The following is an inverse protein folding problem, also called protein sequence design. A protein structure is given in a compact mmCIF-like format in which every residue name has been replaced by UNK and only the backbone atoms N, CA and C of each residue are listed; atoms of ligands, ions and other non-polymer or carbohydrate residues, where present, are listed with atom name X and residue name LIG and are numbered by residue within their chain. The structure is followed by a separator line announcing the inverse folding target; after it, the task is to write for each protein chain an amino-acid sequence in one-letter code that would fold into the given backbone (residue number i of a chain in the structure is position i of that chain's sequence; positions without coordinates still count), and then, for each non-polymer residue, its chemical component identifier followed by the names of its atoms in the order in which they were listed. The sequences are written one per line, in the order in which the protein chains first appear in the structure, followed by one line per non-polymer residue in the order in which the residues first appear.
data_IF_417451322204
#
_entry.id   IF_417451322204
#
_cell.length_a   1.000
_cell.length_b   1.000
_cell.length_c   1.000
_cell.angle_alpha   90.00
_cell.angle_beta   90.00
_cell.angle_gamma   90.00
#
_symmetry.space_group_name_H-M   'P 1'
#
loop_
_entity.id
_entity.type
_entity.pdbx_description
1 polymer ?
#
# COMPACT_ATOMS: atom_id res chain seq x y z
N UNK A 1 -0.82 -2.87 -11.92
CA UNK A 1 -0.72 -3.79 -10.44
C UNK A 1 -0.79 -5.36 -10.38
N UNK A 2 -1.56 -5.80 -10.75
CA UNK A 2 -1.99 -6.87 -10.71
C UNK A 2 -0.68 -7.83 -11.40
N UNK A 3 0.09 -7.68 -11.96
CA UNK A 3 0.68 -8.82 -12.70
C UNK A 3 2.66 -8.24 -11.97
N UNK A 4 2.35 -7.68 -10.42
CA UNK A 4 3.37 -7.63 -9.78
C UNK A 4 3.04 -8.03 -8.28
N UNK A 5 1.55 -8.57 -8.20
CA UNK A 5 1.42 -9.40 -6.90
C UNK A 5 1.71 -11.01 -7.07
N UNK A 6 2.63 -11.36 -6.25
CA UNK A 6 3.16 -12.88 -6.61
C UNK A 6 1.69 -13.63 -5.44
N UNK A 7 1.05 -13.94 -6.16
CA UNK A 7 -0.50 -14.49 -5.42
C UNK A 7 -0.75 -15.99 -6.22
N UNK A 8 -0.56 -17.28 -5.53
CA UNK A 8 -0.98 -18.53 -6.04
C UNK A 8 -2.35 -19.35 -5.93
N UNK A 9 -3.14 -18.12 -5.24
CA UNK A 9 -4.72 -18.90 -4.90
C UNK A 9 -4.87 -19.42 -4.04
N UNK A 10 -3.91 -19.46 -2.56
CA UNK A 10 -3.88 -20.33 -1.85
C UNK A 10 -3.38 -19.32 -0.66
N UNK A 11 -3.19 -17.92 -0.75
CA UNK A 11 -3.03 -17.20 0.12
C UNK A 11 -4.04 -16.29 1.41
N UNK A 12 -3.98 -16.50 2.72
CA UNK A 12 -4.66 -15.41 3.55
C UNK A 12 -3.79 -14.55 3.04
N UNK A 13 -4.88 -13.13 2.74
CA UNK A 13 -4.22 -11.87 2.66
C UNK A 13 -5.17 -10.73 3.76
N UNK A 14 -3.98 -9.82 3.91
CA UNK A 14 -4.42 -8.84 4.40
C UNK A 14 -4.37 -7.80 3.87
N UNK A 15 -5.43 -6.67 3.68
CA UNK A 15 -5.35 -5.20 3.06
C UNK A 15 -5.53 -4.24 4.22
N UNK A 16 -4.44 -3.67 4.45
CA UNK A 16 -4.06 -2.27 5.87
C UNK A 16 -4.73 -1.05 4.75
N UNK A 17 -6.04 -0.39 5.83
CA UNK A 17 -6.38 0.77 5.14
C UNK A 17 -7.33 0.40 3.59
N UNK A 18 -8.08 -0.75 4.26
CA UNK A 18 -8.78 -1.12 2.85
C UNK A 18 -10.06 0.07 2.47
N UNK A 19 -10.07 1.10 2.88
CA UNK A 19 -10.57 1.99 2.22
C UNK A 19 -12.32 1.14 1.83
N UNK A 20 -12.86 1.61 1.13
CA UNK A 20 -14.33 0.78 -0.05
C UNK A 20 -14.14 -0.30 -0.49
N UNK A 21 -13.02 -1.12 -0.14
CA UNK A 21 -12.72 -2.35 -0.80
C UNK A 21 -12.47 -2.53 -2.33
N UNK A 22 -12.08 -1.63 -2.89
CA UNK A 22 -11.59 -1.86 -4.26
C UNK A 22 -10.66 -3.16 -4.52
N UNK A 23 -9.50 -3.05 -3.76
CA UNK A 23 -8.71 -3.66 -4.13
C UNK A 23 -9.08 -5.62 -3.90
N UNK A 24 -10.01 -5.91 -3.19
CA UNK A 24 -11.03 -6.74 -3.26
C UNK A 24 -11.59 -7.52 -4.37
N UNK A 25 -11.67 -6.45 -5.78
CA UNK A 25 -12.57 -6.94 -7.17
C UNK A 25 -11.23 -7.23 -7.80
N UNK A 26 -10.26 -6.87 -7.20
CA UNK A 26 -8.51 -7.56 -8.30
C UNK A 26 -7.95 -8.62 -8.02
N UNK A 27 -7.78 -8.96 -5.90
CA UNK A 27 -7.39 -9.90 -5.35
C UNK A 27 -8.22 -10.79 -5.21
N UNK A 28 -9.53 -10.26 -4.54
CA UNK A 28 -10.32 -11.73 -4.14
C UNK A 28 -10.46 -13.13 -4.76
N UNK A 29 -10.56 -12.95 -6.15
CA UNK A 29 -10.64 -14.28 -6.83
C UNK A 29 -9.29 -14.78 -7.13
N UNK A 30 -8.23 -14.26 -6.75
CA UNK A 30 -6.87 -14.96 -6.38
C UNK A 30 -6.39 -15.36 -5.11
N UNK A 31 -7.01 -15.29 -4.55
CA UNK A 31 -6.51 -15.74 -2.82
C UNK A 31 -7.38 -16.74 -2.20
N UNK A 32 -7.40 -17.42 -1.63
CA UNK A 32 -7.87 -18.19 -0.64
C UNK A 32 -8.76 -17.40 0.41
N UNK A 33 -8.62 -16.43 0.98
CA UNK A 33 -8.79 -15.41 1.94
C UNK A 33 -8.27 -13.97 1.83
N UNK A 34 -9.28 -13.18 1.82
CA UNK A 34 -9.11 -12.09 1.95
C UNK A 34 -9.80 -10.59 3.27
N UNK A 35 -8.57 -10.16 3.74
CA UNK A 35 -9.27 -9.74 4.89
C UNK A 35 -9.04 -8.46 4.87
N UNK A 36 -9.77 -7.42 4.88
CA UNK A 36 -9.69 -5.67 4.62
C UNK A 36 -9.92 -5.10 6.31
N UNK A 37 -8.90 -4.30 6.66
CA UNK A 37 -8.62 -3.76 7.70
C UNK A 37 -9.07 -1.90 7.54
N UNK A 38 -10.25 -1.37 7.71
CA UNK A 38 -9.97 0.12 7.97
C UNK A 38 -10.28 0.78 9.51
N UNK A 39 -10.38 1.35 10.06
CA UNK A 39 -10.62 2.13 10.42
C UNK A 39 -12.11 3.38 10.80
N UNK A 40 -12.40 3.55 9.90
CA UNK A 40 -13.63 3.98 9.14
C UNK A 40 -14.79 3.03 9.23
N UNK A 41 -15.67 3.36 9.37
CA UNK A 41 -16.98 2.13 9.73
C UNK A 41 -17.70 2.71 8.62
N UNK A 42 -18.15 3.61 7.80
CA UNK A 42 -18.40 4.32 6.49
C UNK A 42 -17.96 3.17 5.50
N UNK A 43 -16.28 3.57 5.38
CA UNK A 43 -15.82 2.83 4.52
C UNK A 43 -15.35 1.18 4.41
N UNK A 44 -15.87 0.36 5.70
CA UNK A 44 -16.14 -0.86 5.98
C UNK A 44 -17.18 -1.30 5.16
N UNK A 45 -18.67 -0.45 6.07
CA UNK A 45 -19.67 -0.67 4.92
C UNK A 45 -19.51 -0.77 3.94
N UNK A 46 -19.17 0.30 3.32
CA UNK A 46 -18.67 -0.14 1.72
C UNK A 46 -18.65 -0.86 1.17
N UNK A 47 -17.30 -1.44 1.58
CA UNK A 47 -16.92 -2.20 1.50
C UNK A 47 -17.21 -3.46 1.79
N UNK A 48 -18.59 -3.76 2.35
CA UNK A 48 -19.06 -4.82 2.69
C UNK A 48 -20.12 -5.06 1.28
N UNK A 49 -20.81 -4.19 1.31
CA UNK A 49 -21.63 -3.59 0.14
C UNK A 49 -21.39 -3.98 -1.38
N UNK A 50 -19.71 -3.69 -1.71
CA UNK A 50 -18.91 -3.94 -2.74
C UNK A 50 -19.27 -5.55 -3.17
N UNK A 51 -18.29 -5.78 -1.84
CA UNK A 51 -18.28 -7.22 -1.56
C UNK A 51 -19.17 -8.01 -1.85
N UNK A 52 -20.67 -7.21 -1.72
CA UNK A 52 -21.89 -8.14 -1.78
C UNK A 52 -22.40 -8.36 -3.22
N UNK A 53 -22.25 -6.98 -3.76
CA UNK A 53 -22.65 -6.52 -5.17
C UNK A 53 -22.14 -7.48 -6.16
N UNK A 54 -20.63 -7.53 -5.85
CA UNK A 54 -19.94 -8.67 -6.45
C UNK A 54 -19.75 -10.12 -6.68
N UNK A 55 -20.71 -10.48 -5.54
CA UNK A 55 -20.83 -11.78 -5.09
C UNK A 55 -19.35 -12.49 -4.96
N UNK A 56 -18.63 -12.10 -4.13
CA UNK A 56 -17.41 -12.19 -3.64
C UNK A 56 -17.49 -13.00 -2.19
N UNK A 57 -17.34 -14.00 -2.05
CA UNK A 57 -17.63 -14.57 -0.78
C UNK A 57 -16.38 -14.97 0.46
N UNK A 58 -15.14 -15.05 -0.65
CA UNK A 58 -13.93 -15.12 0.52
C UNK A 58 -13.62 -13.94 1.09
N UNK A 59 -13.95 -12.71 1.14
CA UNK A 59 -13.66 -11.02 0.96
C UNK A 59 -14.48 -10.95 2.96
N UNK A 60 -13.46 -10.61 4.12
CA UNK A 60 -13.77 -10.12 5.67
C UNK A 60 -13.43 -8.78 5.24
N UNK A 61 -13.93 -8.28 6.17
CA UNK A 61 -13.77 -6.45 6.40
C UNK A 61 -14.03 -5.90 7.59
N UNK A 62 -13.27 -5.64 8.58
CA UNK A 62 -13.11 -5.12 9.95
C UNK A 62 -12.57 -3.55 10.54
N UNK A 63 -13.73 -2.93 11.09
CA UNK A 63 -13.44 -1.88 11.08
C UNK A 63 -12.87 -1.92 12.61
N UNK A 64 -11.57 -1.61 12.79
CA UNK A 64 -10.54 -1.73 13.24
C UNK A 64 -9.44 -0.29 13.49
N UNK A 65 -8.54 -0.43 14.42
CA UNK A 65 -7.17 0.18 14.62
C UNK A 65 -6.28 -0.66 13.62
N UNK A 66 -5.47 -0.85 13.20
CA UNK A 66 -4.55 -1.63 12.42
C UNK A 66 -3.58 -2.38 13.55
N UNK A 67 -3.33 -1.61 14.31
CA UNK A 67 -1.87 -1.98 15.42
C UNK A 67 -2.98 -2.54 16.26
N UNK A 68 -3.93 -2.54 17.08
CA UNK A 68 -5.09 -3.56 17.35
C UNK A 68 -5.50 -4.92 16.85
N UNK A 69 -5.59 -4.68 15.52
CA UNK A 69 -6.51 -5.34 14.24
C UNK A 69 -4.58 -6.64 14.50
N UNK A 70 -3.84 -6.05 14.23
CA UNK A 70 -2.44 -6.93 13.87
C UNK A 70 -1.80 -7.42 15.18
N UNK A 71 -2.79 -7.13 16.65
CA UNK A 71 -1.90 -7.59 17.66
C UNK A 71 -3.09 -9.18 18.12
N UNK A 72 -4.04 -9.03 17.37
CA UNK A 72 -4.91 -10.23 17.61
C UNK A 72 -4.73 -10.97 16.15
N UNK A 73 -3.86 -10.53 15.50
CA UNK A 73 -3.48 -11.85 14.60
C UNK A 73 -1.92 -11.79 14.15
N UNK A 74 -1.47 -12.31 15.18
CA UNK A 74 0.20 -12.94 15.03
C UNK A 74 0.30 -13.94 13.80
N UNK A 75 1.51 -13.63 13.03
CA UNK A 75 1.95 -14.25 12.55
C UNK A 75 1.21 -15.12 11.28
N UNK A 76 -0.14 -14.26 10.48
CA UNK A 76 -1.70 -14.94 10.42
C UNK A 76 -1.46 -14.60 8.49
N UNK A 77 -0.86 -14.01 8.28
CA UNK A 77 -1.17 -13.89 6.71
C UNK A 77 0.00 -13.81 5.77
N UNK A 78 -0.38 -14.39 4.88
CA UNK A 78 0.63 -15.05 3.87
C UNK A 78 1.30 -13.74 3.07
N UNK A 79 0.44 -12.55 2.57
CA UNK A 79 1.00 -11.02 2.29
C UNK A 79 -0.20 -10.23 2.81
N UNK A 80 0.62 -8.79 2.65
CA UNK A 80 0.08 -7.86 2.84
C UNK A 80 0.10 -6.31 2.06
N UNK A 81 -1.29 -5.65 2.17
CA UNK A 81 -0.79 -4.84 0.76
C UNK A 81 -1.12 -3.47 2.06
N UNK A 82 -0.42 -2.21 1.40
CA UNK A 82 -0.65 -0.59 2.16
C UNK A 82 -0.92 0.16 1.08
N UNK A 83 -2.16 0.13 0.23
CA UNK A 83 -2.29 1.20 -1.24
C UNK A 83 -2.95 2.17 -1.05
N UNK A 84 -2.44 3.33 -0.82
CA UNK A 84 -2.84 4.56 -1.14
C UNK A 84 -3.25 4.74 0.16
N UNK A 85 -2.48 4.35 1.43
CA UNK A 85 -2.43 4.64 2.69
C UNK A 85 -1.12 5.35 3.95
N UNK A 86 0.22 5.08 3.13
CA UNK A 86 1.56 5.30 3.77
C UNK A 86 1.01 7.12 3.84
N UNK A 87 0.91 7.38 2.21
CA UNK A 87 0.63 9.35 2.60
C UNK A 87 -0.41 10.36 3.40
N UNK A 88 -1.14 9.14 3.45
CA UNK A 88 -2.14 10.00 4.92
C UNK A 88 -1.76 9.67 6.48
N UNK A 89 -0.28 9.22 6.60
CA UNK A 89 0.57 9.12 8.28
C UNK A 89 1.62 9.57 8.43
N UNK A 90 1.79 10.25 9.49
CA UNK A 90 2.94 10.87 9.94
C UNK A 90 4.32 9.86 10.23
N UNK A 91 5.59 9.77 10.17
CA UNK A 91 7.18 8.67 10.48
C UNK A 91 6.45 8.21 11.35
N UNK A 92 6.24 8.70 12.61
CA UNK A 92 6.16 7.95 13.63
C UNK A 92 4.72 6.59 13.96
N UNK A 93 3.80 7.07 13.20
CA UNK A 93 2.35 6.39 12.91
C UNK A 93 2.71 5.07 11.89
N UNK A 94 3.49 6.08 10.78
CA UNK A 94 4.10 4.67 9.83
C UNK A 94 4.61 3.80 10.54
N UNK A 95 5.97 3.79 11.30
CA UNK A 95 6.94 2.75 12.15
C UNK A 95 6.01 2.11 13.28
N UNK A 96 5.07 2.28 13.95
CA UNK A 96 3.95 2.01 14.91
C UNK A 96 3.37 0.75 13.83
N UNK A 97 2.78 1.17 12.74
CA UNK A 97 1.81 0.83 11.93
C UNK A 97 2.27 -0.82 11.23
N UNK A 98 3.75 -0.14 11.03
CA UNK A 98 4.61 -0.90 10.29
C UNK A 98 4.99 -2.26 10.29
N UNK A 99 5.38 -1.68 12.14
CA UNK A 99 5.42 -3.07 13.03
C UNK A 99 4.65 -3.83 13.49
N UNK A 100 3.30 -3.43 13.56
CA UNK A 100 2.53 -4.27 13.76
C UNK A 100 2.13 -5.13 12.57
N UNK A 101 2.11 -4.56 11.62
CA UNK A 101 1.77 -5.34 9.88
C UNK A 101 3.27 -6.18 9.44
N UNK A 102 4.02 -5.81 10.55
CA UNK A 102 5.17 -7.30 10.00
C UNK A 102 4.76 -8.33 11.03
N UNK A 103 4.84 -7.94 12.25
CA UNK A 103 4.17 -9.26 12.94
C UNK A 103 3.07 -9.88 12.43
N UNK A 104 2.29 -9.25 12.47
CA UNK A 104 0.98 -9.88 11.52
C UNK A 104 1.04 -10.78 10.43
N UNK A 105 2.04 -10.55 9.72
CA UNK A 105 2.73 -10.94 8.52
C UNK A 105 3.53 -12.45 9.30
N UNK A 106 3.55 -13.84 7.90
CA UNK A 106 4.24 -15.38 8.15
C UNK A 106 5.87 -14.78 7.80
N UNK A 107 6.49 -15.38 8.61
CA UNK A 107 8.01 -15.56 8.17
C UNK A 107 7.91 -15.42 6.76
N UNK A 108 8.77 -14.58 5.28
CA UNK A 108 8.61 -14.94 3.93
C UNK A 108 7.84 -14.22 3.38
N UNK A 109 6.75 -13.79 4.23
CA UNK A 109 5.58 -12.92 3.85
C UNK A 109 5.93 -11.99 3.05
N UNK A 110 5.60 -10.94 1.99
CA UNK A 110 5.58 -10.22 1.15
C UNK A 110 4.53 -9.04 1.71
N UNK A 111 5.11 -7.55 1.51
CA UNK A 111 4.22 -6.74 1.95
C UNK A 111 4.50 -5.69 0.56
N UNK A 112 2.87 -5.27 -0.02
CA UNK A 112 2.87 -4.68 -0.64
C UNK A 112 2.87 -3.30 -0.48
N UNK A 113 3.63 -2.14 -1.27
CA UNK A 113 3.26 -0.82 -0.89
C UNK A 113 3.03 0.15 -1.69
N UNK A 114 1.76 0.82 -2.31
CA UNK A 114 1.51 1.68 -3.28
C UNK A 114 1.25 3.05 -2.26
N UNK A 115 1.51 4.04 -3.34
CA UNK A 115 2.16 5.34 -2.67
C UNK A 115 2.29 6.32 -4.05
N UNK A 116 2.08 8.37 -3.47
CA UNK A 116 2.72 8.91 -4.68
C UNK A 116 4.05 9.02 -4.68
N UNK A 117 4.91 9.71 -5.17
CA UNK A 117 6.55 9.69 -4.84
C UNK A 117 6.65 11.36 -4.92
N UNK A 118 7.46 11.91 -3.52
CA UNK A 118 7.42 13.58 -3.14
C UNK A 118 8.55 13.38 -4.55
N UNK A 119 9.62 12.92 -5.07
CA UNK A 119 9.88 13.34 -6.12
C UNK A 119 9.68 13.87 -7.40
N UNK A 120 8.27 13.41 -7.56
CA UNK A 120 7.49 13.90 -8.80
C UNK A 120 7.42 15.17 -8.58
N UNK A 121 7.68 15.87 -9.84
CA UNK A 121 7.41 17.31 -10.33
C UNK A 121 5.84 18.06 -9.71
N UNK A 122 4.50 17.05 -9.69
CA UNK A 122 3.28 17.63 -9.20
C UNK A 122 3.47 17.74 -8.01
N UNK A 123 4.39 16.78 -7.10
CA UNK A 123 4.06 16.33 -5.17
C UNK A 123 5.71 17.89 -5.07
N UNK A 124 6.43 18.14 -5.84
CA UNK A 124 6.97 19.59 -5.91
C UNK A 124 6.61 20.44 -5.76
N UNK A 125 6.00 20.69 -6.75
CA UNK A 125 5.04 22.13 -6.95
C UNK A 125 4.01 22.47 -5.73
N UNK A 126 3.48 21.00 -5.25
CA UNK A 126 2.38 21.22 -4.25
C UNK A 126 3.54 21.33 -3.16
N UNK A 127 4.73 20.83 -2.44
CA UNK A 127 5.43 21.44 -1.55
C UNK A 127 5.87 22.76 -1.25
N UNK A 128 6.02 23.23 -3.20
CA UNK A 128 6.01 24.35 -3.08
C UNK A 128 5.14 25.48 -2.92
N UNK A 129 3.70 25.11 -2.80
CA UNK A 129 2.46 25.61 -2.76
C UNK A 129 1.93 26.34 -4.18
N UNK A 130 2.74 25.89 -5.19
CA UNK A 130 2.49 26.18 -6.55
C UNK A 130 0.52 25.67 -6.65
N UNK A 131 0.81 24.46 -6.58
CA UNK A 131 -0.41 23.72 -6.54
C UNK A 131 -1.11 23.29 -5.11
N UNK A 132 -2.45 23.22 -5.29
CA UNK A 132 -3.11 22.89 -4.05
C UNK A 132 -2.91 21.35 -3.58
N UNK A 133 -2.45 20.98 -2.16
CA UNK A 133 -2.33 20.10 -1.62
C UNK A 133 -3.40 18.77 -2.00
N UNK A 134 -3.02 18.00 -1.83
CA UNK A 134 -4.51 16.87 -1.64
C UNK A 134 -4.70 16.83 -0.38
N UNK A 135 -5.88 16.64 -0.27
CA UNK A 135 -6.54 16.76 1.07
C UNK A 135 -6.71 15.32 1.74
N UNK A 136 -6.16 15.20 3.04
CA UNK A 136 -5.15 14.10 3.65
C UNK A 136 -3.96 13.52 3.64
N UNK A 137 -3.28 14.09 2.31
CA UNK A 137 -1.79 13.97 1.84
C UNK A 137 -0.99 14.43 2.97
N UNK A 138 -0.48 14.15 4.41
CA UNK A 138 -0.17 14.68 5.56
C UNK A 138 1.86 13.83 5.31
N UNK A 139 1.85 13.35 4.32
CA UNK A 139 3.34 12.78 5.23
C UNK A 139 3.81 11.95 2.98
N UNK A 140 3.84 12.78 2.00
CA UNK A 140 4.14 12.06 0.76
C UNK A 140 5.88 11.75 1.10
N UNK A 141 6.29 10.74 0.47
CA UNK A 141 7.66 10.49 0.85
C UNK A 141 8.16 10.25 -0.47
N UNK A 142 9.88 10.23 -0.80
CA UNK A 142 10.39 9.21 -1.67
C UNK A 142 10.91 7.70 -1.36
N UNK A 143 11.37 7.21 -2.17
CA UNK A 143 11.78 6.15 -1.69
C UNK A 143 12.88 5.77 -1.02
N UNK A 144 14.00 6.55 -0.95
CA UNK A 144 14.59 6.56 0.31
C UNK A 144 13.90 6.50 1.29
N UNK A 145 13.42 7.61 1.39
CA UNK A 145 12.65 7.63 3.08
C UNK A 145 11.81 6.49 3.49
N UNK A 146 10.77 5.48 2.26
CA UNK A 146 10.12 4.80 2.42
C UNK A 146 11.04 3.16 2.76
N UNK A 147 12.24 3.16 2.02
CA UNK A 147 13.45 2.64 2.28
C UNK A 147 13.81 2.12 3.54
N UNK A 148 14.33 3.25 4.14
CA UNK A 148 14.32 3.14 5.93
C UNK A 148 13.18 2.81 6.62
N UNK A 149 12.45 3.18 6.46
CA UNK A 149 10.91 3.35 7.60
C UNK A 149 11.05 1.69 7.49
N UNK A 150 10.62 1.24 6.00
CA UNK A 150 10.22 -0.43 6.07
C UNK A 150 11.69 -1.09 6.72
N UNK A 151 12.69 -0.83 6.84
CA UNK A 151 14.31 -1.15 7.13
C UNK A 151 13.57 -1.03 8.59
N UNK A 152 13.33 0.10 9.13
CA UNK A 152 13.31 0.10 10.68
C UNK A 152 12.15 -0.42 11.28
N UNK A 153 10.80 -0.86 10.25
CA UNK A 153 10.06 -2.06 10.79
C UNK A 153 9.87 -3.09 10.71
N UNK A 154 11.11 -3.71 10.37
CA UNK A 154 11.81 -5.08 10.11
C UNK A 154 11.74 -5.64 8.91
N UNK A 155 11.76 -5.05 7.81
CA UNK A 155 11.23 -5.75 6.41
C UNK A 155 12.88 -5.59 5.47
N UNK A 156 12.66 -6.40 4.87
CA UNK A 156 14.28 -6.33 4.14
C UNK A 156 13.82 -6.57 2.28
N UNK A 157 14.97 -6.81 1.80
CA UNK A 157 14.57 -7.48 0.28
C UNK A 157 13.46 -5.81 -0.66
N UNK A 158 14.09 -4.72 -0.18
CA UNK A 158 12.81 -3.83 -0.71
C UNK A 158 12.83 -3.55 -2.48
N UNK A 159 12.12 -3.67 -3.15
CA UNK A 159 12.13 -3.51 -4.55
C UNK A 159 11.27 -2.32 -4.98
N UNK A 160 11.83 -1.54 -5.36
CA UNK A 160 11.15 -0.19 -5.94
C UNK A 160 10.56 -0.40 -7.22
N UNK A 161 8.83 -0.04 -7.99
CA UNK A 161 8.98 -0.03 -9.42
C UNK A 161 8.39 1.26 -9.62
N UNK A 162 8.53 1.90 -10.37
CA UNK A 162 7.63 3.30 -10.69
C UNK A 162 6.81 3.18 -11.36
N UNK A 163 5.24 3.61 -11.25
CA UNK A 163 4.40 3.39 -12.04
C UNK A 163 3.73 4.77 -12.57
N UNK A 164 2.75 4.96 -13.66
CA UNK A 164 2.52 6.47 -14.31
C UNK A 164 1.68 6.80 -13.16
N UNK A 165 1.18 8.24 -13.49
CA UNK A 165 0.16 9.01 -12.75
C UNK A 165 -0.98 8.66 -13.55
N UNK A 166 -2.06 8.38 -12.58
CA UNK A 166 -3.93 7.70 -12.97
C UNK A 166 -4.52 8.77 -13.69
N UNK A 167 -3.92 10.30 -14.30
CA UNK A 167 -4.73 11.07 -15.05
C UNK A 167 -3.71 10.70 -16.20
N UNK A 168 -4.40 10.95 -17.74
CA UNK A 168 -4.07 11.26 -18.96
C UNK A 168 -4.59 12.63 -19.19
N UNK A 169 -3.26 13.39 -19.50
CA UNK A 169 -2.14 13.22 -20.05
C UNK A 169 -0.72 13.11 -18.79
N UNK A 170 -0.88 12.71 -17.89
CA UNK A 170 0.51 13.43 -16.86
C UNK A 170 0.89 11.53 -16.89
N UNK A 171 0.02 10.70 -17.28
CA UNK A 171 0.54 9.58 -17.46
C UNK A 171 1.40 9.18 -18.88
N UNK A 172 1.29 10.07 -19.54
CA UNK A 172 2.35 10.01 -20.94
C UNK A 172 3.77 10.33 -20.56
N UNK A 173 3.73 11.64 -19.61
CA UNK A 173 5.18 11.65 -19.10
C UNK A 173 6.10 10.80 -18.52
N UNK A 174 5.24 9.66 -17.90
CA UNK A 174 6.28 8.67 -17.19
C UNK A 174 7.04 7.92 -18.41
N UNK A 175 7.03 8.26 -19.32
CA UNK A 175 8.50 8.04 -20.27
C UNK A 175 9.16 8.40 -20.24
N UNK A 176 9.46 9.90 -19.94
CA UNK A 176 10.68 10.74 -19.55
C UNK A 176 11.15 10.18 -18.27
N UNK A 177 10.92 9.21 -17.25
CA UNK A 177 11.10 8.63 -16.32
C UNK A 177 12.25 8.05 -16.61
N UNK A 178 12.95 7.89 -17.86
CA UNK A 178 14.27 7.05 -18.13
C UNK A 178 15.36 8.08 -18.58
N UNK A 179 14.84 9.13 -18.41
CA UNK A 179 16.04 10.31 -18.64
C UNK A 179 16.87 11.11 -17.53
N UNK A 180 18.22 10.55 -18.13
CA UNK A 180 18.90 10.58 -16.86
C UNK A 180 19.45 12.04 -16.55
N UNK A 181 19.22 12.24 -14.45
CA UNK A 181 19.30 13.70 -14.43
C UNK A 181 17.75 13.63 -14.16
N UNK A 182 16.80 14.28 -14.69
CA UNK A 182 15.77 14.81 -14.99
C UNK A 182 14.65 13.40 -14.55
N UNK A 183 14.52 12.34 -15.11
CA UNK A 183 13.81 10.98 -15.18
C UNK A 183 13.01 10.89 -13.74
N UNK A 184 14.17 11.10 -12.55
CA UNK A 184 13.20 10.76 -11.00
C UNK A 184 11.74 11.75 -11.21
N UNK A 185 12.19 13.02 -11.33
CA UNK A 185 10.67 14.29 -11.42
C UNK A 185 9.12 13.56 -12.72
N UNK A 186 9.58 12.33 -13.41
CA UNK A 186 8.35 12.25 -14.04
C UNK A 186 8.03 10.59 -13.28
N UNK A 187 8.68 9.97 -12.55
CA UNK A 187 8.03 8.78 -11.76
C UNK A 187 7.09 9.35 -10.72
N UNK A 188 5.83 9.35 -11.12
CA UNK A 188 4.66 9.64 -10.30
C UNK A 188 4.36 9.06 -9.19
N UNK A 189 4.31 7.96 -8.90
CA UNK A 189 4.07 6.42 -7.79
C UNK A 189 5.40 6.00 -7.68
N UNK A 190 5.05 5.39 -6.70
CA UNK A 190 5.70 3.96 -6.19
C UNK A 190 4.66 2.81 -5.85
N UNK A 191 5.74 1.76 -6.37
CA UNK A 191 5.11 0.36 -5.70
C UNK A 191 6.34 -0.62 -5.36
N UNK A 192 6.64 -0.23 -4.28
CA UNK A 192 7.27 -1.29 -3.17
C UNK A 192 6.55 -2.73 -2.93
N UNK A 193 8.02 -3.64 -2.93
CA UNK A 193 7.89 -4.84 -2.18
C UNK A 193 8.98 -5.41 -1.29
N UNK A 194 8.43 -5.54 -0.37
CA UNK A 194 9.18 -5.89 0.38
C UNK A 194 9.04 -7.27 1.31
N UNK A 195 9.89 -7.91 2.10
CA UNK A 195 9.86 -9.25 2.83
C UNK A 195 9.77 -8.92 4.01
N UNK A 196 8.74 -9.86 5.10
CA UNK A 196 9.57 -10.17 6.20
C UNK A 196 10.77 -11.68 6.35
N UNK A 197 11.67 -11.37 6.82
CA UNK A 197 12.55 -12.47 6.66
C UNK A 197 12.06 -13.60 7.28
N UNK A 198 12.28 -15.12 6.62
CA UNK A 198 11.92 -15.83 7.15
C UNK A 198 12.77 -16.32 8.28
N UNK A 199 11.96 -17.29 9.24
CA UNK A 199 12.99 -17.62 10.42
C UNK A 199 14.00 -18.52 10.25
N UNK A 200 15.32 -18.49 10.15
CA UNK A 200 16.41 -19.07 9.94
C UNK A 200 16.33 -20.95 11.46
#
# INVERSE_FOLDING_TARGET
MLPFFELSGQEIVADFGCGNGVLLDLVGPRVHEYVGVDFSEAFVREAERRRDARGIRNGTFHCADIVAFCASHPSCFDAGFGLDFCEHIYDDQFLRIGRAIHDALKPGALFYVHTPNADYFMERLREWRVLKQIEGHVAVRNVRRHEALLAECGFSHVHVRYLPHYLYPAAALHGLGAVPFVGRHFRARLFLTCRKASRS
#
